data_IF_197566612855
#
_entry.id   IF_197566612855
#
_cell.length_a   1.000
_cell.length_b   1.000
_cell.length_c   1.000
_cell.angle_alpha   90.00
_cell.angle_beta   90.00
_cell.angle_gamma   90.00
#
_symmetry.space_group_name_H-M   'P 1'
#
loop_
_entity.id
_entity.type
_entity.pdbx_description
1 polymer ?
#
# COMPACT_ATOMS: atom_id res chain seq x y z
N UNK A 1 3.38 2.53 3.92
CA UNK A 1 3.83 2.61 2.53
C UNK A 1 3.31 1.46 1.52
N UNK A 2 1.86 1.39 1.16
CA UNK A 2 1.45 0.79 0.19
C UNK A 2 1.71 1.16 -1.16
N UNK A 3 1.66 -0.36 -1.99
CA UNK A 3 2.57 0.05 -3.67
C UNK A 3 1.30 -0.87 -4.20
N UNK A 4 1.16 -0.71 -5.73
CA UNK A 4 0.77 -1.48 -6.36
C UNK A 4 1.62 -1.22 -7.65
N UNK A 5 2.62 -2.74 -7.90
CA UNK A 5 3.70 -2.78 -9.13
C UNK A 5 2.82 -4.00 -10.17
N UNK A 6 2.76 -3.68 -11.42
CA UNK A 6 2.64 -4.30 -12.35
C UNK A 6 4.28 -4.37 -13.30
N UNK A 7 4.88 -5.54 -13.45
CA UNK A 7 6.08 -5.54 -13.77
C UNK A 7 6.01 -6.54 -14.79
N UNK A 8 7.50 -6.25 -15.77
CA UNK A 8 7.59 -6.96 -17.36
C UNK A 8 8.90 -6.89 -17.95
N UNK A 9 9.17 -7.79 -18.30
CA UNK A 9 11.06 -8.17 -19.37
C UNK A 9 11.50 -6.95 -19.73
N UNK A 10 10.48 -5.74 -19.71
CA UNK A 10 10.15 -4.19 -20.41
C UNK A 10 9.65 -3.72 -19.68
N UNK A 11 9.60 -2.25 -20.09
CA UNK A 11 8.60 -1.27 -19.80
C UNK A 11 7.68 -1.63 -20.52
N UNK A 12 7.70 -1.84 -22.23
CA UNK A 12 6.88 -1.39 -23.23
C UNK A 12 5.95 -3.21 -22.95
N UNK A 13 6.23 -4.28 -22.62
CA UNK A 13 5.72 -5.53 -21.38
C UNK A 13 4.98 -4.90 -20.77
N UNK A 14 5.37 -4.34 -19.60
CA UNK A 14 4.71 -3.77 -18.41
C UNK A 14 3.22 -2.68 -18.77
N UNK A 15 3.92 -2.24 -19.62
CA UNK A 15 2.63 -0.91 -19.83
C UNK A 15 1.56 -1.85 -20.88
N UNK A 16 2.29 -2.99 -21.75
CA UNK A 16 1.08 -3.55 -22.46
C UNK A 16 0.00 -4.35 -21.37
N UNK A 17 0.49 -5.13 -20.29
CA UNK A 17 -0.25 -5.66 -19.27
C UNK A 17 -1.02 -4.93 -18.70
N UNK A 18 -0.49 -3.44 -18.25
CA UNK A 18 -1.15 -2.65 -17.28
C UNK A 18 -2.66 -2.25 -18.57
N UNK A 19 -2.40 -1.95 -19.96
CA UNK A 19 -3.44 -1.83 -20.79
C UNK A 19 -3.93 -2.49 -20.85
N UNK A 20 -4.06 -4.03 -20.74
CA UNK A 20 -4.79 -5.27 -20.62
C UNK A 20 -5.78 -5.02 -19.49
N UNK A 21 -4.92 -5.08 -18.07
CA UNK A 21 -5.73 -5.38 -17.17
C UNK A 21 -6.90 -4.16 -17.02
N UNK A 22 -6.53 -2.83 -17.27
CA UNK A 22 -7.52 -1.96 -17.30
C UNK A 22 -8.76 -2.32 -18.47
N UNK A 23 -9.04 -3.18 -18.77
CA UNK A 23 -10.11 -3.36 -19.77
C UNK A 23 -10.91 -4.79 -18.78
N UNK A 24 -10.59 -4.88 -17.69
CA UNK A 24 -11.43 -6.11 -16.68
C UNK A 24 -11.93 -5.11 -15.87
N UNK A 25 -11.38 -4.02 -15.51
CA UNK A 25 -11.76 -3.29 -14.38
C UNK A 25 -13.04 -2.77 -14.33
N UNK A 26 -13.93 -2.99 -13.32
CA UNK A 26 -15.54 -2.88 -13.64
C UNK A 26 -15.49 -1.45 -12.76
N UNK A 27 -16.30 -0.63 -13.34
CA UNK A 27 -16.44 0.88 -13.40
C UNK A 27 -17.27 1.17 -12.03
N UNK A 28 -18.25 0.19 -11.42
CA UNK A 28 -19.60 0.41 -10.38
C UNK A 28 -18.51 -0.56 -9.45
N UNK A 29 -17.68 -1.37 -9.21
CA UNK A 29 -16.85 -1.86 -8.31
C UNK A 29 -15.83 -0.89 -7.66
N UNK A 30 -15.28 0.13 -8.74
CA UNK A 30 -14.58 1.40 -8.14
C UNK A 30 -15.26 2.11 -7.50
N UNK A 31 -16.30 2.23 -8.15
CA UNK A 31 -17.34 3.27 -7.43
C UNK A 31 -17.50 2.82 -6.12
N UNK A 32 -17.73 1.88 -5.67
CA UNK A 32 -18.60 0.94 -4.56
C UNK A 32 -17.34 1.15 -3.77
N UNK A 33 -16.03 0.86 -4.12
CA UNK A 33 -14.64 0.95 -2.84
C UNK A 33 -14.13 2.56 -2.58
N UNK A 34 -14.51 3.38 -3.48
CA UNK A 34 -13.76 4.76 -2.99
C UNK A 34 -14.87 5.19 -2.79
N UNK A 35 -16.08 5.17 -2.48
CA UNK A 35 -17.54 5.08 -1.56
C UNK A 35 -17.18 4.58 -0.33
N UNK A 36 -16.99 3.82 -0.03
CA UNK A 36 -16.46 3.15 1.19
C UNK A 36 -15.21 3.73 1.63
N UNK A 37 -14.46 4.47 1.22
CA UNK A 37 -13.25 5.26 1.68
C UNK A 37 -13.67 6.32 2.16
N UNK A 38 -14.35 6.90 1.86
CA UNK A 38 -14.59 8.17 1.19
C UNK A 38 -16.02 8.69 1.99
N UNK A 39 -16.80 8.18 2.10
CA UNK A 39 -18.43 7.72 2.64
C UNK A 39 -19.31 8.88 1.83
N UNK A 40 -18.58 9.03 0.66
CA UNK A 40 -19.55 9.87 -0.73
C UNK A 40 -20.09 8.78 -1.46
N UNK A 41 -20.96 8.73 -1.54
CA UNK A 41 -22.24 7.89 -2.73
C UNK A 41 -21.57 8.26 -3.59
N UNK A 42 -20.77 7.55 -4.80
CA UNK A 42 -20.54 8.35 -5.73
C UNK A 42 -21.34 7.50 -7.07
N UNK A 43 -22.15 6.49 -6.72
CA UNK A 43 -23.06 5.76 -7.69
C UNK A 43 -24.22 7.26 -8.20
N UNK A 44 -24.35 7.84 -7.13
CA UNK A 44 -25.46 9.06 -7.46
C UNK A 44 -24.83 9.99 -8.73
N UNK A 45 -23.77 10.15 -9.30
CA UNK A 45 -23.38 11.40 -10.28
C UNK A 45 -23.21 10.78 -11.87
N UNK A 46 -23.56 11.54 -12.40
CA UNK A 46 -22.70 11.03 -14.07
C UNK A 46 -21.58 11.12 -14.03
N UNK A 47 -21.15 10.05 -15.02
CA UNK A 47 -19.32 9.68 -15.42
C UNK A 47 -18.43 10.43 -15.89
N UNK A 48 -19.03 11.82 -16.65
CA UNK A 48 -18.77 12.85 -17.14
C UNK A 48 -18.79 14.11 -16.35
N UNK A 49 -19.54 13.55 -15.07
CA UNK A 49 -19.41 14.91 -14.14
C UNK A 49 -18.22 15.45 -13.47
N UNK A 50 -18.13 16.54 -13.46
CA UNK A 50 -16.22 17.16 -13.05
C UNK A 50 -16.71 16.82 -11.44
N UNK A 51 -15.40 16.43 -10.46
CA UNK A 51 -15.80 16.61 -9.19
C UNK A 51 -15.49 17.66 -8.56
N UNK A 52 -14.98 19.15 -8.88
CA UNK A 52 -15.24 20.03 -8.56
C UNK A 52 -15.97 20.51 -8.46
N UNK A 53 -16.85 20.51 -8.96
CA UNK A 53 -18.62 21.09 -9.45
C UNK A 53 -19.77 20.47 -8.26
N UNK A 54 -19.14 19.30 -7.64
CA UNK A 54 -19.84 18.85 -6.43
C UNK A 54 -19.65 19.16 -5.19
N UNK A 55 -20.36 20.27 -4.03
CA UNK A 55 -20.57 20.53 -3.01
C UNK A 55 -20.60 19.73 -1.69
N UNK A 56 -19.78 18.98 -1.20
CA UNK A 56 -19.81 18.74 -0.06
C UNK A 56 -18.09 18.70 0.94
N UNK A 57 -18.29 18.52 1.98
CA UNK A 57 -16.76 18.70 2.62
C UNK A 57 -15.43 17.32 2.41
N UNK A 58 -16.79 16.07 2.47
CA UNK A 58 -15.80 15.08 2.11
C UNK A 58 -15.74 14.87 0.72
N UNK A 59 -16.39 15.60 -0.69
CA UNK A 59 -15.69 15.78 -1.98
C UNK A 59 -14.58 16.65 -2.05
N UNK A 60 -14.67 17.94 -1.20
CA UNK A 60 -13.31 18.16 -1.08
C UNK A 60 -12.03 17.40 -0.89
N UNK A 61 -11.75 16.57 0.30
CA UNK A 61 -10.54 16.02 0.61
C UNK A 61 -10.22 15.19 -0.22
N UNK A 62 -11.52 14.26 -0.88
CA UNK A 62 -11.45 13.08 -2.03
C UNK A 62 -11.10 14.27 -2.94
N UNK A 63 -11.26 14.99 -3.35
CA UNK A 63 -10.21 15.98 -5.08
C UNK A 63 -9.76 16.65 -4.54
N UNK A 64 -9.11 17.19 -3.54
CA UNK A 64 -7.61 17.91 -2.60
C UNK A 64 -6.48 16.49 -3.46
N UNK A 65 -6.85 15.00 -2.51
CA UNK A 65 -6.09 13.91 -2.97
C UNK A 65 -5.48 13.69 -4.27
N UNK A 66 -6.80 13.85 -5.65
CA UNK A 66 -6.81 13.20 -6.58
C UNK A 66 -6.11 14.58 -7.36
N UNK A 67 -6.23 15.82 -7.43
CA UNK A 67 -5.59 16.18 -7.67
C UNK A 67 -4.78 17.32 -7.26
N UNK A 68 -4.05 16.68 -6.31
CA UNK A 68 -2.74 16.59 -6.13
C UNK A 68 -1.74 15.56 -6.41
N UNK A 69 -2.17 14.23 -7.16
CA UNK A 69 -1.71 13.41 -7.75
C UNK A 69 -1.72 13.76 -9.20
N UNK A 70 -2.68 14.59 -9.63
CA UNK A 70 -2.37 15.49 -11.05
C UNK A 70 -2.98 16.63 -11.09
N UNK A 71 -2.43 17.54 -10.70
CA UNK A 71 -3.13 19.00 -10.92
C UNK A 71 -3.63 19.66 -11.80
N UNK A 72 -3.10 19.11 -13.65
CA UNK A 72 -3.72 19.50 -14.91
C UNK A 72 -4.89 18.69 -14.83
N UNK A 73 -5.17 17.81 -14.18
CA UNK A 73 -6.24 16.95 -14.81
C UNK A 73 -7.76 17.71 -14.56
N UNK A 74 -8.51 17.39 -15.27
CA UNK A 74 -10.38 17.80 -14.77
C UNK A 74 -10.73 16.31 -14.14
N UNK A 75 -10.71 16.05 -13.46
CA UNK A 75 -11.45 14.73 -12.30
C UNK A 75 -12.69 14.81 -12.53
N UNK A 76 -13.18 13.58 -13.50
CA UNK A 76 -14.57 13.26 -13.28
C UNK A 76 -15.10 12.13 -12.73
N UNK A 77 -16.18 11.74 -12.82
CA UNK A 77 -16.67 10.30 -11.79
C UNK A 77 -15.57 9.37 -12.62
N UNK A 78 -15.86 9.18 -13.77
CA UNK A 78 -15.33 8.40 -14.62
C UNK A 78 -13.45 8.91 -14.82
N UNK A 79 -13.22 9.48 -14.50
CA UNK A 79 -11.79 9.40 -14.12
C UNK A 79 -11.43 9.09 -13.30
N UNK A 80 -12.17 8.80 -11.77
CA UNK A 80 -11.52 8.47 -10.82
C UNK A 80 -11.84 6.80 -10.21
N UNK A 81 -13.01 6.54 -11.12
CA UNK A 81 -12.85 5.08 -11.29
C UNK A 81 -12.17 4.11 -12.08
N UNK A 82 -11.39 4.72 -13.38
CA UNK A 82 -10.70 4.47 -14.12
C UNK A 82 -9.17 4.31 -13.17
N UNK A 83 -8.97 5.39 -12.16
CA UNK A 83 -7.83 5.63 -11.52
C UNK A 83 -7.87 4.88 -10.11
N UNK A 84 -9.21 4.21 -9.68
CA UNK A 84 -9.01 3.79 -7.96
C UNK A 84 -8.87 2.22 -8.57
N UNK A 85 -9.73 1.87 -10.38
CA UNK A 85 -9.53 0.44 -10.55
C UNK A 85 -8.68 -0.11 -10.49
N UNK A 86 -7.58 0.68 -10.29
CA UNK A 86 -5.93 -1.10 -10.10
C UNK A 86 -5.47 0.23 -9.04
N UNK A 87 -4.98 -0.79 -8.22
CA UNK A 87 -4.04 -0.25 -7.05
C UNK A 87 -4.62 0.77 -5.72
N UNK A 88 -6.12 0.99 -6.50
CA UNK A 88 -7.29 1.97 -4.99
C UNK A 88 -6.58 3.31 -4.82
N UNK A 89 -6.04 3.80 -3.85
CA UNK A 89 -5.82 4.76 -3.50
C UNK A 89 -4.20 4.80 -3.35
N UNK A 90 -3.60 3.71 -3.84
CA UNK A 90 -2.30 3.60 -3.69
C UNK A 90 -1.21 4.30 -4.93
N UNK A 91 0.18 4.23 -5.04
CA UNK A 91 0.56 4.48 -5.93
C UNK A 91 0.74 3.21 -6.91
N UNK A 92 0.52 3.67 -8.41
CA UNK A 92 0.89 2.37 -9.31
C UNK A 92 2.00 2.62 -10.06
N UNK A 93 2.90 2.42 -9.89
CA UNK A 93 3.78 1.59 -10.90
C UNK A 93 4.20 0.54 -11.50
N UNK A 94 4.40 1.16 -13.06
CA UNK A 94 4.23 0.12 -13.90
C UNK A 94 5.46 0.44 -15.13
N UNK A 95 6.22 -0.75 -14.93
CA UNK A 95 7.78 -1.16 -15.75
C UNK A 95 8.12 -1.86 -15.66
N UNK A 96 9.56 -2.21 -15.99
CA UNK A 96 11.10 -3.49 -16.00
C UNK A 96 11.17 -3.23 -15.06
N UNK A 97 11.67 -4.14 -14.07
CA UNK A 97 12.20 -4.67 -13.13
C UNK A 97 13.67 -3.39 -13.07
N UNK A 98 13.90 -3.06 -13.62
CA UNK A 98 14.94 -1.55 -13.63
C UNK A 98 14.07 -0.83 -13.08
N UNK A 99 13.18 0.09 -13.60
CA UNK A 99 11.99 0.93 -13.66
C UNK A 99 11.71 1.11 -12.72
N UNK A 100 11.02 -0.22 -11.79
CA UNK A 100 10.46 -0.12 -10.72
C UNK A 100 11.19 -0.54 -9.76
N UNK A 101 12.45 -0.95 -9.72
CA UNK A 101 13.48 -1.13 -8.46
C UNK A 101 13.41 0.58 -8.52
N UNK A 102 14.45 1.67 -9.18
CA UNK A 102 14.49 3.04 -9.28
C UNK A 102 13.90 3.72 -8.74
N UNK A 103 12.03 3.72 -8.85
CA UNK A 103 10.98 3.95 -7.99
C UNK A 103 10.91 3.84 -7.03
N UNK A 104 11.09 2.44 -6.25
CA UNK A 104 11.21 2.03 -4.74
C UNK A 104 11.92 2.68 -4.39
N UNK A 105 13.55 2.70 -5.05
CA UNK A 105 14.79 2.97 -4.28
C UNK A 105 14.40 4.39 -3.86
N UNK A 106 14.00 5.09 -4.99
CA UNK A 106 13.63 6.37 -4.69
C UNK A 106 12.98 7.29 -3.60
N UNK A 107 11.85 5.89 -3.30
CA UNK A 107 10.88 6.44 -2.15
C UNK A 107 11.54 5.88 -1.35
N UNK A 108 12.28 5.08 -0.85
CA UNK A 108 13.21 5.28 0.43
C UNK A 108 14.39 5.90 0.97
N UNK A 109 15.17 6.68 -0.39
CA UNK A 109 15.89 7.51 -0.22
C UNK A 109 15.15 8.77 0.16
N UNK A 110 13.70 8.91 -0.06
CA UNK A 110 13.22 10.44 -0.14
C UNK A 110 12.55 10.80 0.85
N UNK A 111 11.91 9.10 1.18
CA UNK A 111 10.99 8.89 2.39
C UNK A 111 11.67 8.76 3.66
N UNK A 112 12.40 7.58 3.52
CA UNK A 112 13.12 6.87 4.98
C UNK A 112 12.02 5.90 5.45
N UNK A 113 11.28 5.16 4.12
CA UNK A 113 10.72 3.87 4.44
C UNK A 113 11.69 2.66 4.40
N UNK A 114 11.25 2.03 5.62
CA UNK A 114 11.65 1.02 5.58
C UNK A 114 11.32 -0.36 4.78
N UNK A 115 10.02 -0.05 4.13
CA UNK A 115 10.14 -1.33 3.28
C UNK A 115 8.32 -0.57 2.58
N UNK A 116 7.68 -1.53 2.04
CA UNK A 116 6.04 -1.91 1.19
C UNK A 116 5.72 -2.75 1.48
N UNK A 117 4.10 -2.39 1.44
CA UNK A 117 3.36 -3.38 1.31
C UNK A 117 2.75 -3.08 -0.36
N UNK A 118 3.17 -5.08 -0.47
CA UNK A 118 2.73 -4.98 -2.27
C UNK A 118 1.06 -5.42 -2.46
N UNK A 119 0.11 -4.55 -2.72
CA UNK A 119 -0.89 -5.53 -3.49
C UNK A 119 -1.19 -5.58 -4.66
N UNK A 120 -1.80 -6.34 -5.41
CA UNK A 120 -1.84 -7.12 -6.42
C UNK A 120 -2.82 -6.18 -7.43
N UNK A 121 -2.45 -6.01 -8.66
CA UNK A 121 -3.60 -6.16 -9.85
C UNK A 121 -4.41 -7.19 -10.13
N UNK A 122 -3.27 -8.23 -10.29
CA UNK A 122 -4.08 -9.78 -10.65
C UNK A 122 -3.40 -10.85 -9.59
N UNK A 123 -3.77 -11.62 -9.03
CA UNK A 123 -3.32 -12.88 -8.07
C UNK A 123 -3.35 -14.46 -8.72
N UNK A 124 -2.60 -14.65 -9.26
CA UNK A 124 -1.43 -14.93 -8.54
C UNK A 124 -0.23 -14.77 -9.66
N UNK A 125 -0.48 -13.75 -10.62
CA UNK A 125 0.58 -13.51 -11.53
C UNK A 125 1.42 -12.06 -11.01
N UNK A 126 0.74 -10.95 -10.17
CA UNK A 126 1.50 -9.91 -9.70
C UNK A 126 2.75 -10.41 -8.79
N UNK A 127 2.57 -11.24 -7.80
CA UNK A 127 3.52 -11.60 -7.02
C UNK A 127 4.52 -12.90 -7.99
N UNK A 128 4.25 -13.69 -9.07
CA UNK A 128 5.12 -14.35 -9.66
C UNK A 128 5.92 -12.88 -10.56
N UNK A 129 5.80 -11.90 -10.84
CA UNK A 129 6.89 -10.97 -11.68
C UNK A 129 7.63 -10.22 -10.58
N UNK A 130 6.90 -10.34 -9.74
CA UNK A 130 7.84 -9.26 -8.31
C UNK A 130 8.92 -10.44 -7.95
N UNK A 131 8.22 -11.95 -7.71
CA UNK A 131 9.30 -12.93 -7.36
C UNK A 131 10.13 -13.35 -8.64
N UNK A 132 9.83 -13.41 -9.70
CA UNK A 132 10.77 -13.65 -10.91
C UNK A 132 11.31 -12.87 -11.53
N UNK A 133 11.01 -11.61 -11.86
CA UNK A 133 11.56 -10.14 -11.94
C UNK A 133 12.62 -9.19 -11.31
N UNK A 134 11.85 -8.32 -10.32
CA UNK A 134 11.67 -7.21 -9.40
C UNK A 134 13.00 -8.28 -8.33
N UNK A 135 12.32 -9.10 -8.02
CA UNK A 135 13.30 -8.93 -6.58
C UNK A 135 14.66 -9.81 -6.87
N UNK A 136 15.04 -10.85 -7.65
CA UNK A 136 16.47 -10.28 -8.62
C UNK A 136 17.13 -9.34 -9.05
N UNK A 137 16.75 -8.37 -9.48
CA UNK A 137 17.22 -6.82 -9.64
C UNK A 137 17.27 -6.33 -8.28
N UNK A 138 16.21 -6.30 -7.45
CA UNK A 138 16.93 -5.73 -6.21
C UNK A 138 17.88 -6.66 -5.23
N UNK A 139 17.97 -7.58 -5.95
CA UNK A 139 19.59 -8.50 -5.04
C UNK A 139 20.97 -7.83 -5.58
N UNK A 140 20.45 -7.90 -6.95
CA UNK A 140 21.58 -7.96 -7.79
C UNK A 140 21.99 -5.88 -7.14
N UNK A 141 21.36 -4.86 -7.17
CA UNK A 141 21.52 -4.17 -6.45
C UNK A 141 21.81 -3.76 -4.80
N UNK A 142 21.87 -4.73 -3.95
CA UNK A 142 22.27 -5.08 -2.45
C UNK A 142 20.75 -4.81 -1.73
N UNK A 143 19.89 -4.38 -2.05
CA UNK A 143 19.00 -3.59 -1.52
C UNK A 143 17.67 -4.51 -0.93
N UNK A 144 17.77 -5.83 -1.26
CA UNK A 144 16.83 -7.03 -0.91
C UNK A 144 17.67 -8.03 -0.45
N UNK A 145 17.39 -8.73 0.42
CA UNK A 145 17.98 -10.07 1.15
C UNK A 145 18.06 -11.32 -0.27
N UNK A 146 19.34 -11.63 0.13
CA UNK A 146 19.59 -13.44 -0.80
C UNK A 146 19.04 -14.54 0.32
N UNK A 147 19.11 -15.01 1.41
CA UNK A 147 18.46 -15.57 2.42
C UNK A 147 17.68 -15.05 3.43
N UNK A 148 16.82 -15.69 4.22
CA UNK A 148 16.25 -15.54 5.24
C UNK A 148 17.17 -16.11 6.60
N UNK A 149 17.26 -14.72 7.59
CA UNK A 149 18.14 -15.08 8.73
C UNK A 149 16.92 -16.06 9.60
N UNK A 150 18.05 -16.79 10.56
CA UNK A 150 16.99 -17.94 11.58
C UNK A 150 16.43 -16.93 12.43
N UNK A 151 15.56 -17.61 13.68
CA UNK A 151 14.23 -16.91 13.76
C UNK A 151 13.02 -16.23 13.97
N UNK A 152 12.39 -15.77 14.68
CA UNK A 152 11.19 -14.69 14.22
C UNK A 152 10.95 -13.93 13.56
N UNK A 153 10.18 -13.34 13.21
CA UNK A 153 9.34 -12.16 12.24
C UNK A 153 10.21 -11.15 13.38
N UNK A 154 10.14 -10.85 14.53
CA UNK A 154 10.42 -9.87 14.63
C UNK A 154 11.67 -9.61 14.84
N UNK A 155 12.64 -11.25 15.24
CA UNK A 155 14.03 -10.79 14.96
C UNK A 155 14.25 -10.76 13.83
N UNK A 156 14.09 -10.71 12.32
CA UNK A 156 14.47 -10.45 10.90
C UNK A 156 13.93 -9.01 10.90
N UNK A 157 12.85 -8.41 11.54
CA UNK A 157 12.74 -7.22 11.08
C UNK A 157 13.51 -5.86 12.08
N UNK A 158 13.74 -6.61 13.16
CA UNK A 158 14.20 -5.59 14.20
C UNK A 158 15.30 -5.94 14.56
N UNK A 159 16.04 -6.63 14.65
CA UNK A 159 17.13 -7.18 15.23
C UNK A 159 17.25 -7.67 16.78
N UNK A 160 16.24 -7.37 17.14
CA UNK A 160 16.47 -6.79 19.01
C UNK A 160 15.96 -8.44 19.72
N UNK A 161 15.64 -9.16 18.85
CA UNK A 161 15.10 -10.14 19.77
C UNK A 161 13.71 -11.07 19.52
N UNK A 162 13.51 -11.87 20.12
CA UNK A 162 12.04 -12.46 19.77
C UNK A 162 10.72 -11.90 20.29
N UNK A 163 11.06 -10.41 21.35
CA UNK A 163 9.86 -10.19 22.43
C UNK A 163 10.34 -8.54 22.07
N UNK A 164 9.01 -8.00 22.60
CA UNK A 164 8.90 -6.66 22.47
C UNK A 164 9.83 -6.19 23.80
N UNK A 165 10.78 -5.09 23.77
CA UNK A 165 11.61 -4.43 24.26
C UNK A 165 11.39 -3.09 25.20
N UNK A 166 11.37 -2.77 26.07
CA UNK A 166 11.52 -1.50 26.28
C UNK A 166 11.99 -0.30 25.07
N UNK A 167 11.84 0.63 24.97
CA UNK A 167 10.41 0.93 25.87
C UNK A 167 9.03 0.69 25.33
N UNK A 168 8.98 -0.14 24.44
CA UNK A 168 7.73 -0.19 23.89
C UNK A 168 6.58 -0.89 25.11
N UNK A 169 5.48 -0.39 24.82
CA UNK A 169 4.07 -0.57 26.05
C UNK A 169 3.96 -1.77 26.70
N UNK A 170 3.88 -2.99 25.30
CA UNK A 170 3.77 -4.21 25.36
C UNK A 170 4.63 -4.93 26.68
N UNK A 171 6.09 -4.06 26.24
CA UNK A 171 7.49 -4.54 27.83
C UNK A 171 6.70 -4.25 28.84
N UNK A 172 6.33 -3.61 29.77
CA UNK A 172 5.69 -3.15 30.78
C UNK A 172 4.83 -4.10 31.49
N UNK A 173 3.83 -4.72 30.77
CA UNK A 173 2.99 -5.91 31.10
C UNK A 173 3.59 -7.42 31.12
N UNK A 174 4.78 -7.85 30.71
CA UNK A 174 5.86 -9.14 31.62
C UNK A 174 5.92 -9.03 32.60
N UNK A 175 4.85 -10.23 33.19
CA UNK A 175 5.02 -10.71 34.41
C UNK A 175 6.44 -11.54 34.47
N UNK A 176 7.06 -10.90 35.12
CA UNK A 176 8.41 -11.47 35.72
C UNK A 176 7.86 -13.05 36.55
N UNK A 177 8.91 -14.35 35.69
CA UNK A 177 8.45 -15.28 36.49
C UNK A 177 9.26 -15.36 38.35
N UNK A 178 8.35 -14.78 38.69
CA UNK A 178 9.21 -14.88 40.12
C UNK A 178 8.76 -13.53 40.85
N UNK A 179 7.30 -12.97 40.57
CA UNK A 179 6.51 -11.87 41.43
C UNK A 179 5.16 -12.63 42.21
N UNK A 180 5.24 -13.11 42.82
CA UNK A 180 3.90 -13.49 44.00
C UNK A 180 3.83 -11.79 44.11
N UNK A 181 2.19 -11.63 43.16
CA UNK A 181 1.68 -10.20 43.87
C UNK A 181 0.85 -10.26 45.19
N UNK A 182 0.47 -9.74 46.00
CA UNK A 182 0.63 -9.61 47.42
C UNK A 182 -0.85 -9.61 47.32
N UNK A 183 -1.68 -10.22 47.71
CA UNK A 183 -3.20 -10.50 47.41
C UNK A 183 -3.53 -8.69 48.20
N UNK A 184 -4.74 -8.44 47.06
CA UNK A 184 -5.03 -7.23 47.73
C UNK A 184 -6.28 -7.21 48.83
N UNK A 185 -6.02 -7.26 50.21
CA UNK A 185 -6.96 -6.99 50.94
C UNK A 185 -8.21 -6.04 50.29
N UNK A 186 -9.09 -6.21 50.35
CA UNK A 186 -10.54 -5.32 50.42
C UNK A 186 -10.85 -4.92 52.11
N UNK A 187 -10.18 -3.84 52.52
CA UNK A 187 -10.72 -3.26 53.70
C UNK A 187 -11.78 -2.42 53.16
N UNK A 188 -13.21 -3.17 53.93
CA UNK A 188 -14.30 -2.31 54.21
C UNK A 188 -14.80 -1.43 55.44
N UNK A 189 -14.72 0.04 54.73
CA UNK A 189 -14.90 1.00 56.00
C UNK A 189 -15.98 2.31 55.71
#
# INVERSE_FOLDING_TARGET
NLQTVIVGETDLAAQAKWQEYKRYVSYEGALALISGWTGIDFGQYQPDQVLKHLHTNAIQSAVETFSTADPNRQWTVQGLADWVGIGGFGPLLVGSAETVADELQSWVEETDVDGFNLAYAVTHETFTDVVELLVPELQKRGVYKQEYQPGTLREKLFGQGPRLALPHPGAGYRRSAGVEQPAARVEVS
#
